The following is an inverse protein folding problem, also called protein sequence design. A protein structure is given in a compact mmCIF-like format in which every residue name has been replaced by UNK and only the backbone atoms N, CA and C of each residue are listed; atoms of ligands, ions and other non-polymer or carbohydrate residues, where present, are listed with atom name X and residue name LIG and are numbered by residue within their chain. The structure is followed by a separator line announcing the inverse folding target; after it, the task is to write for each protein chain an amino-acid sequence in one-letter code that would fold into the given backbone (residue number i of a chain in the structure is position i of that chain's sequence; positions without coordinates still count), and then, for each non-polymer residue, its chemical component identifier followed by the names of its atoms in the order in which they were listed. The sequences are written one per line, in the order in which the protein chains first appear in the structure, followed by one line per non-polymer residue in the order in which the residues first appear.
data_IF_949480563721
#
_entry.id   IF_949480563721
#
_cell.length_a   1.000
_cell.length_b   1.000
_cell.length_c   1.000
_cell.angle_alpha   90.00
_cell.angle_beta   90.00
_cell.angle_gamma   90.00
#
_symmetry.space_group_name_H-M   'P 1'
#
loop_
_entity.id
_entity.type
_entity.pdbx_description
1 polymer ?
#
# COMPACT_ATOMS: atom_id res chain seq x y z
N UNK A 1 8.20 4.46 -14.90
CA UNK A 1 7.40 3.11 -15.11
C UNK A 1 5.98 3.53 -14.12
N UNK A 2 5.13 2.10 -14.33
CA UNK A 2 4.12 2.42 -13.17
C UNK A 2 4.06 1.25 -12.21
N UNK A 3 3.95 0.96 -11.46
CA UNK A 3 3.19 -0.08 -10.37
C UNK A 3 2.24 -0.08 -9.78
N UNK A 4 1.91 -1.59 -9.20
CA UNK A 4 1.28 -1.64 -8.19
C UNK A 4 1.52 -1.79 -6.44
N UNK A 5 0.80 -1.30 -5.85
CA UNK A 5 0.98 -0.73 -4.09
C UNK A 5 -0.07 -1.25 -3.65
N UNK A 6 -0.22 -2.38 -2.65
CA UNK A 6 -0.92 -2.88 -1.98
C UNK A 6 -0.29 -2.65 -0.58
N UNK A 7 0.72 -2.69 -0.23
CA UNK A 7 1.11 -2.99 1.48
C UNK A 7 2.31 -2.04 1.24
N UNK A 8 3.17 -1.06 0.12
CA UNK A 8 4.54 -0.45 0.37
C UNK A 8 4.99 -0.98 -1.26
N UNK A 9 4.48 -1.72 -1.60
CA UNK A 9 5.21 -2.07 -2.82
C UNK A 9 6.11 -1.17 -4.66
N UNK A 10 4.74 0.24 -3.67
CA UNK A 10 5.67 1.43 -5.21
C UNK A 10 6.40 2.32 -4.31
N UNK A 11 6.41 2.56 -3.07
CA UNK A 11 7.00 3.59 -1.50
C UNK A 11 8.29 2.50 -1.46
N UNK A 12 8.42 1.50 -0.82
CA UNK A 12 9.51 0.85 -0.38
C UNK A 12 10.95 0.25 -1.46
N UNK A 13 10.08 -0.05 -2.83
CA UNK A 13 11.18 -0.31 -3.83
C UNK A 13 11.57 1.34 -4.55
N UNK A 14 10.94 2.03 -4.68
CA UNK A 14 10.96 3.65 -4.81
C UNK A 14 12.49 3.71 -3.75
N UNK A 15 12.15 3.72 -2.58
CA UNK A 15 13.17 4.07 -1.66
C UNK A 15 14.72 3.29 -1.74
N UNK A 16 14.49 1.87 -2.14
CA UNK A 16 15.46 1.33 -2.26
C UNK A 16 16.61 1.75 -3.40
N UNK A 17 15.83 1.94 -4.34
CA UNK A 17 15.98 2.60 -5.68
C UNK A 17 16.38 4.20 -5.65
N UNK A 18 16.34 4.72 -4.77
CA UNK A 18 16.35 6.37 -4.69
C UNK A 18 15.82 6.70 -5.61
N UNK A 19 14.99 7.15 -6.15
CA UNK A 19 13.26 7.49 -7.09
C UNK A 19 12.47 7.43 -6.30
N UNK A 20 11.71 8.54 -6.89
CA UNK A 20 9.93 9.08 -6.12
C UNK A 20 9.10 7.80 -6.88
N UNK A 21 8.20 7.48 -5.35
CA UNK A 21 7.36 5.86 -5.75
C UNK A 21 6.28 6.91 -4.84
N UNK A 22 5.00 7.12 -5.60
CA UNK A 22 3.41 7.69 -5.40
C UNK A 22 2.27 6.46 -5.34
N UNK A 23 2.40 6.14 -4.46
CA UNK A 23 0.58 6.07 -4.16
C UNK A 23 -0.03 6.54 -4.17
N UNK A 24 -1.31 6.60 -5.13
CA UNK A 24 -2.18 7.97 -4.82
C UNK A 24 -3.49 7.04 -3.55
N UNK A 25 -4.39 8.01 -3.48
CA UNK A 25 -5.81 7.90 -2.71
C UNK A 25 -6.28 6.88 -3.30
N UNK A 26 -6.94 5.97 -2.85
CA UNK A 26 -7.65 4.64 -3.14
C UNK A 26 -8.70 5.04 -4.17
N UNK A 27 -8.96 4.58 -5.33
CA UNK A 27 -9.58 5.54 -5.99
C UNK A 27 -9.64 5.81 -7.05
N UNK A 28 -8.20 7.30 -6.97
CA UNK A 28 -7.97 7.56 -7.85
C UNK A 28 -7.05 7.33 -9.16
N UNK A 29 -6.82 6.01 -9.12
CA UNK A 29 -6.27 5.86 -10.67
C UNK A 29 -7.41 4.52 -10.49
N UNK A 30 -7.56 4.18 -11.98
CA UNK A 30 -8.35 3.04 -12.33
C UNK A 30 -7.34 1.53 -12.41
N UNK A 31 -7.89 0.53 -12.33
CA UNK A 31 -7.15 -0.94 -11.83
C UNK A 31 -7.58 -1.73 -12.48
N UNK A 32 -8.37 -1.36 -13.84
CA UNK A 32 -8.65 -1.91 -14.69
C UNK A 32 -7.91 -2.50 -15.70
N UNK A 33 -6.82 -4.08 -15.66
CA UNK A 33 -6.76 -4.56 -16.20
C UNK A 33 -5.55 -4.92 -15.31
N UNK A 34 -5.47 -4.57 -14.07
CA UNK A 34 -3.89 -5.22 -12.85
C UNK A 34 -5.14 -5.97 -12.34
N UNK A 35 -3.71 -7.06 -12.16
CA UNK A 35 -3.96 -8.02 -11.38
C UNK A 35 -4.19 -7.76 -10.02
N UNK A 36 -5.64 -8.33 -9.55
CA UNK A 36 -5.93 -8.05 -8.22
C UNK A 36 -5.37 -8.87 -7.13
N UNK A 37 -4.72 -8.66 -5.98
CA UNK A 37 -4.02 -9.32 -5.14
C UNK A 37 -5.47 -8.88 -3.71
N UNK A 38 -5.16 -7.77 -3.32
CA UNK A 38 -6.03 -7.37 -2.06
C UNK A 38 -7.22 -5.66 -2.47
N UNK A 39 -8.19 -6.11 -3.09
CA UNK A 39 -9.47 -5.16 -3.59
C UNK A 39 -9.15 -4.32 -2.79
N UNK A 40 -9.55 -4.23 -1.63
CA UNK A 40 -9.66 -2.81 -0.38
C UNK A 40 -8.04 -2.40 -0.68
N UNK A 41 -6.91 -2.75 -0.91
CA UNK A 41 -5.57 -2.07 -0.54
C UNK A 41 -4.79 -1.73 -2.24
N UNK A 42 -5.16 -2.35 -2.97
CA UNK A 42 -4.11 -2.17 -4.21
C UNK A 42 -4.56 -0.86 -4.66
N UNK A 43 -3.73 -0.37 -5.70
CA UNK A 43 -3.73 0.62 -6.12
C UNK A 43 -2.59 1.05 -6.82
N UNK A 44 -3.18 1.60 -8.12
CA UNK A 44 -1.91 1.80 -9.11
C UNK A 44 -1.35 3.44 -9.40
N UNK A 45 0.31 3.48 -9.27
CA UNK A 45 0.78 4.63 -9.38
C UNK A 45 2.20 4.91 -9.50
N UNK A 46 2.60 6.33 -9.89
CA UNK A 46 3.99 6.53 -10.91
C UNK A 46 5.17 5.85 -10.03
N UNK A 47 6.57 5.41 -10.49
CA UNK A 47 7.42 5.60 -10.09
C UNK A 47 8.46 6.45 -11.02
N UNK A 48 9.30 7.15 -10.52
CA UNK A 48 9.93 8.39 -11.46
C UNK A 48 11.15 8.86 -10.83
N UNK A 49 11.57 9.78 -11.28
CA UNK A 49 13.31 9.96 -11.13
C UNK A 49 12.82 11.88 -9.90
N UNK A 50 11.84 12.45 -10.60
CA UNK A 50 11.45 13.89 -10.32
C UNK A 50 9.71 13.71 -9.25
N UNK A 51 10.08 14.41 -8.40
CA UNK A 51 8.42 14.98 -8.23
C UNK A 51 7.40 15.54 -9.18
N UNK A 52 8.00 16.24 -10.17
CA UNK A 52 7.62 16.79 -10.68
C UNK A 52 6.72 15.71 -12.16
N UNK A 53 8.07 14.87 -12.65
CA UNK A 53 7.26 13.52 -13.38
C UNK A 53 6.37 12.88 -12.67
N UNK A 54 6.40 12.46 -11.25
CA UNK A 54 5.12 11.75 -10.47
C UNK A 54 4.29 12.23 -10.67
N UNK A 55 3.90 13.64 -10.96
CA UNK A 55 2.84 14.79 -11.05
C UNK A 55 2.12 14.94 -12.22
N UNK A 56 3.13 14.84 -13.59
CA UNK A 56 2.67 14.67 -14.56
C UNK A 56 2.06 13.14 -14.71
N UNK A 57 2.84 12.40 -14.69
CA UNK A 57 2.22 10.46 -14.69
C UNK A 57 1.08 10.80 -14.30
N UNK A 58 0.71 10.95 -13.00
CA UNK A 58 -0.18 10.88 -11.89
C UNK A 58 -1.28 11.57 -12.95
N UNK A 59 -1.37 13.19 -13.26
CA UNK A 59 -2.40 13.57 -14.21
C UNK A 59 -2.90 12.88 -15.24
N UNK A 60 -1.98 12.09 -15.64
CA UNK A 60 -2.28 11.53 -17.09
C UNK A 60 -3.22 9.99 -16.24
N UNK A 61 -2.73 9.65 -15.10
CA UNK A 61 -3.41 8.25 -14.58
C UNK A 61 -4.77 8.59 -14.01
N UNK A 62 -4.58 9.64 -13.02
CA UNK A 62 -6.00 9.80 -12.43
C UNK A 62 -7.09 10.36 -13.50
N UNK A 63 -8.57 9.21 -13.80
CA UNK A 63 -9.45 9.45 -14.19
C UNK A 63 -10.51 8.63 -13.57
N UNK A 64 -11.70 8.70 -13.81
CA UNK A 64 -12.97 7.84 -13.34
C UNK A 64 -13.13 7.19 -14.53
N UNK A 65 -13.14 5.86 -13.97
CA UNK A 65 -13.51 4.67 -15.27
C UNK A 65 -15.01 3.75 -14.75
N UNK A 66 -15.27 3.32 -15.57
CA UNK A 66 -16.87 2.75 -15.27
C UNK A 66 -16.13 1.11 -15.35
N UNK A 67 -15.17 1.22 -15.84
CA UNK A 67 -14.41 -0.65 -15.27
C UNK A 67 -13.84 -0.64 -14.01
N UNK A 68 -14.01 0.17 -13.61
CA UNK A 68 -13.22 0.02 -12.10
C UNK A 68 -14.65 0.18 -11.31
N UNK A 69 -15.92 -0.39 -10.08
CA UNK A 69 -16.19 -0.28 -9.65
C UNK A 69 -15.49 0.57 -8.61
N UNK A 70 -14.40 1.04 -8.17
CA UNK A 70 -13.85 1.39 -7.28
C UNK A 70 -13.22 2.86 -7.35
N UNK A 71 -13.35 2.98 -8.53
CA UNK A 71 -12.79 4.47 -9.11
C UNK A 71 -14.13 5.57 -8.93
N UNK A 72 -13.19 6.71 -8.22
CA UNK A 72 -13.48 7.50 -7.78
C UNK A 72 -14.32 8.72 -8.60
N UNK A 73 -15.32 9.34 -8.95
CA UNK A 73 -15.76 10.54 -9.96
C UNK A 73 -15.45 11.80 -8.84
N UNK A 74 -14.16 12.14 -9.17
CA UNK A 74 -13.78 13.33 -8.42
C UNK A 74 -13.31 14.61 -9.68
N UNK A 75 -13.20 15.13 -8.96
CA UNK A 75 -12.43 16.98 -9.93
C UNK A 75 -11.14 16.09 -9.62
N UNK A 76 -10.42 16.24 -10.64
CA UNK A 76 -8.57 16.11 -11.05
C UNK A 76 -8.23 17.32 -11.23
N UNK A 77 -7.39 17.61 -9.96
CA UNK A 77 -6.59 18.84 -9.45
C UNK A 77 -5.61 18.91 -10.43
N UNK A 78 -4.84 19.78 -11.23
CA UNK A 78 -3.23 20.12 -11.84
C UNK A 78 -2.36 20.05 -10.90
N UNK A 79 -2.04 18.83 -10.81
CA UNK A 79 -0.77 18.18 -9.67
C UNK A 79 0.39 18.92 -10.20
N UNK A 80 0.62 19.20 -11.59
CA UNK A 80 2.19 19.92 -11.82
C UNK A 80 2.02 21.45 -10.66
N UNK A 81 1.09 22.01 -10.94
CA UNK A 81 0.56 23.66 -10.61
C UNK A 81 0.92 23.73 -9.12
N UNK A 82 0.68 22.12 -8.56
CA UNK A 82 0.57 22.43 -7.11
C UNK A 82 2.19 21.92 -6.65
N UNK A 83 2.78 22.36 -7.07
CA UNK A 83 4.15 21.88 -6.93
C UNK A 83 4.83 23.43 -6.88
N UNK A 84 4.65 23.96 -5.83
CA UNK A 84 5.26 24.91 -4.80
C UNK A 84 5.95 24.86 -4.56
N UNK A 85 6.99 25.96 -4.01
CA UNK A 85 8.19 26.22 -3.46
C UNK A 85 8.19 26.65 -1.64
N UNK A 86 7.08 26.86 -1.81
CA UNK A 86 6.34 27.54 -0.48
C UNK A 86 5.49 26.88 0.51
N UNK A 87 6.46 25.55 1.29
CA UNK A 87 5.95 25.13 2.20
C UNK A 87 5.87 26.14 4.15
N UNK A 88 5.98 27.38 3.90
CA UNK A 88 6.03 28.20 5.35
C UNK A 88 4.92 27.58 6.11
N UNK A 89 4.78 27.32 6.80
CA UNK A 89 3.74 27.17 8.33
C UNK A 89 2.44 25.65 8.24
N UNK A 90 3.33 24.84 7.14
CA UNK A 90 2.75 23.96 6.56
C UNK A 90 3.28 22.83 7.85
N UNK A 91 1.87 22.39 8.66
CA UNK A 91 2.59 21.43 10.03
C UNK A 91 2.20 19.69 9.44
N UNK A 92 3.92 19.47 10.07
CA UNK A 92 4.29 18.59 9.17
C UNK A 92 4.38 17.04 11.05
N UNK A 93 3.64 16.53 10.86
CA UNK A 93 3.13 15.64 11.41
C UNK A 93 4.53 14.17 11.75
N UNK A 94 5.39 14.26 13.25
CA UNK A 94 5.75 13.27 13.12
C UNK A 94 5.29 12.30 14.07
N UNK A 95 5.24 11.28 13.85
CA UNK A 95 4.81 10.62 14.49
C UNK A 95 6.17 9.68 15.61
N UNK A 96 5.23 9.68 16.80
CA UNK A 96 6.11 8.72 18.18
C UNK A 96 6.72 7.55 17.77
N UNK A 97 5.56 6.93 17.47
CA UNK A 97 5.35 5.28 18.07
C UNK A 97 6.58 4.93 16.05
N UNK A 98 6.68 5.58 15.68
CA UNK A 98 7.98 5.29 14.15
C UNK A 98 9.06 4.95 14.84
N UNK A 99 9.30 5.63 15.72
CA UNK A 99 10.71 5.33 16.07
C UNK A 99 10.77 4.29 17.04
N UNK A 100 11.30 3.10 16.10
CA UNK A 100 10.68 1.43 17.01
C UNK A 100 12.29 1.26 17.31
N UNK A 101 12.31 0.56 18.07
CA UNK A 101 13.53 -0.11 18.55
C UNK A 101 14.55 -0.73 17.50
N UNK A 102 13.38 -1.08 16.38
CA UNK A 102 14.70 -1.87 14.91
C UNK A 102 15.02 -0.52 13.97
N UNK A 103 14.75 0.45 14.20
CA UNK A 103 14.77 0.97 13.35
C UNK A 103 16.73 1.27 12.89
N UNK A 104 16.99 1.19 12.03
CA UNK A 104 18.30 1.70 12.08
C UNK A 104 19.35 2.98 12.54
N UNK A 105 20.30 3.28 13.40
CA UNK A 105 20.88 4.91 13.86
C UNK A 105 20.69 5.80 12.29
N UNK A 106 21.31 5.17 11.54
CA UNK A 106 21.07 5.75 9.88
C UNK A 106 19.71 6.46 9.44
N UNK A 107 18.79 5.41 9.58
CA UNK A 107 17.61 5.97 9.42
C UNK A 107 17.16 6.91 9.76
N UNK A 108 17.33 7.17 11.45
CA UNK A 108 16.33 7.82 12.11
C UNK A 108 17.44 9.01 11.90
N UNK A 109 18.85 9.52 11.81
CA UNK A 109 19.40 10.50 11.35
C UNK A 109 19.01 10.74 9.94
N UNK A 110 18.78 10.29 8.73
CA UNK A 110 18.34 10.86 7.77
C UNK A 110 16.97 11.24 8.09
N UNK A 111 15.87 10.62 8.89
CA UNK A 111 14.85 11.04 9.06
C UNK A 111 14.49 12.23 9.80
N UNK A 112 15.63 12.87 10.90
CA UNK A 112 15.68 14.00 11.62
C UNK A 112 16.69 14.98 10.64
N UNK A 113 17.43 14.64 9.92
CA UNK A 113 17.64 16.00 8.69
C UNK A 113 16.29 16.22 7.43
N UNK A 114 15.57 14.72 7.45
CA UNK A 114 14.32 15.73 7.12
C UNK A 114 13.30 16.32 7.24
N UNK A 115 13.64 16.39 8.91
CA UNK A 115 12.56 17.17 9.71
C UNK A 115 13.54 18.73 9.61
N UNK A 116 14.52 18.83 9.97
CA UNK A 116 15.29 19.77 10.21
C UNK A 116 15.54 20.87 8.57
N UNK A 117 15.42 19.74 6.92
CA UNK A 117 15.19 20.71 6.22
C UNK A 117 13.66 21.07 6.03
N UNK A 118 12.89 20.54 6.45
CA UNK A 118 11.39 20.97 6.07
C UNK A 118 11.16 22.16 7.26
N UNK A 119 11.58 22.37 8.39
CA UNK A 119 11.92 23.62 9.22
C UNK A 119 12.68 24.72 8.67
N UNK A 120 13.47 24.25 8.39
CA UNK A 120 14.55 25.60 7.25
C UNK A 120 13.42 25.96 6.32
N UNK A 121 13.26 24.93 5.98
CA UNK A 121 11.87 25.68 4.29
C UNK A 121 10.79 26.72 5.42
N UNK A 122 10.81 26.37 6.40
CA UNK A 122 9.41 27.62 7.09
C UNK A 122 8.10 26.19 7.51
N UNK A 123 8.34 25.13 7.41
CA UNK A 123 7.50 24.14 7.88
C UNK A 123 7.50 23.58 9.49
N UNK A 124 6.03 23.70 9.80
CA UNK A 124 6.58 23.26 11.49
C UNK A 124 6.24 22.00 11.85
N UNK A 125 7.32 21.39 12.29
CA UNK A 125 7.46 19.70 12.62
C UNK A 125 6.05 19.70 13.98
N UNK A 126 5.47 18.97 14.22
CA UNK A 126 4.70 18.59 15.19
C UNK A 126 4.45 17.13 15.62
N UNK A 127 5.01 16.96 16.89
CA UNK A 127 4.77 15.50 17.15
C UNK A 127 3.73 14.85 17.38
N UNK A 128 2.72 13.56 16.91
CA UNK A 128 1.84 13.03 16.95
C UNK A 128 1.80 11.76 17.46
N UNK A 129 0.31 11.04 17.78
CA UNK A 129 0.51 10.08 17.86
C UNK A 129 0.05 9.07 17.19
N UNK A 130 -0.21 7.90 16.68
CA UNK A 130 -0.95 7.09 15.99
C UNK A 130 -0.66 5.46 17.13
N UNK A 131 -1.47 5.33 18.26
CA UNK A 131 -1.22 4.86 19.31
C UNK A 131 -1.11 2.92 18.82
N UNK A 132 -2.10 2.87 17.83
CA UNK A 132 -2.62 1.29 17.25
C UNK A 132 -1.66 0.74 16.06
N UNK A 133 -0.93 1.64 15.62
CA UNK A 133 0.36 1.24 14.45
C UNK A 133 1.50 -0.04 14.87
N UNK A 134 0.96 -0.65 16.28
CA UNK A 134 1.63 -1.89 16.69
C UNK A 134 0.87 -2.74 15.45
N UNK A 135 -0.42 -2.91 15.83
CA UNK A 135 -1.13 -3.66 14.88
C UNK A 135 -1.38 -3.82 13.65
N UNK A 136 -1.14 -2.60 12.61
CA UNK A 136 -0.60 -1.98 11.25
C UNK A 136 -0.50 -3.67 10.33
N UNK A 137 1.02 -4.01 11.05
CA UNK A 137 1.51 -5.44 10.35
C UNK A 137 0.61 -6.41 10.33
N UNK A 138 0.44 -7.18 11.56
CA UNK A 138 -0.70 -8.07 12.23
C UNK A 138 -1.88 -7.92 11.32
N UNK A 139 -2.58 -6.63 11.17
CA UNK A 139 -3.82 -6.66 10.82
C UNK A 139 -3.76 -6.95 8.81
N UNK A 140 -2.53 -6.09 8.44
CA UNK A 140 -2.18 -6.25 6.62
C UNK A 140 -1.96 -7.75 6.80
N UNK A 141 -1.49 -8.78 7.43
CA UNK A 141 -1.47 -9.95 7.10
C UNK A 141 -2.48 -11.24 7.76
N UNK A 142 -3.50 -10.29 8.02
CA UNK A 142 -4.77 -11.36 8.06
C UNK A 142 -5.71 -10.44 6.57
N UNK A 143 -5.96 -9.73 6.55
CA UNK A 143 -6.25 -8.74 5.33
C UNK A 143 -6.62 -8.90 3.86
N UNK A 144 -4.90 -8.82 3.94
CA UNK A 144 -4.06 -8.86 2.60
C UNK A 144 -4.64 -10.31 1.74
N UNK A 145 -3.93 -11.56 2.83
CA UNK A 145 -4.58 -12.98 2.34
C UNK A 145 -5.42 -13.30 2.01
N UNK A 146 -6.30 -13.09 3.07
CA UNK A 146 -7.84 -13.14 2.61
C UNK A 146 -8.67 -12.27 1.90
N UNK A 147 -8.11 -11.77 1.47
CA UNK A 147 -8.90 -10.62 -0.07
C UNK A 147 -7.99 -11.60 -1.19
N UNK A 148 -7.02 -11.81 -1.09
CA UNK A 148 -5.61 -12.82 -2.06
C UNK A 148 -6.93 -13.74 -2.48
N UNK A 149 -6.74 -14.63 -1.03
CA UNK A 149 -7.29 -16.55 -1.46
C UNK A 149 -8.66 -16.01 -2.57
N UNK A 150 -9.23 -14.90 -2.08
CA UNK A 150 -10.82 -14.97 -2.97
C UNK A 150 -10.65 -14.26 -4.32
N UNK A 151 -9.65 -13.46 -4.87
CA UNK A 151 -9.16 -12.84 -5.60
C UNK A 151 -8.36 -13.46 -6.89
N UNK A 152 -7.47 -14.52 -6.27
CA UNK A 152 -7.09 -15.57 -7.08
C UNK A 152 -7.16 -17.04 -7.09
N UNK A 153 -8.59 -16.67 -6.44
CA UNK A 153 -9.90 -18.49 -7.40
C UNK A 153 -9.91 -18.35 -8.49
N UNK A 154 -10.42 -16.95 -9.27
CA UNK A 154 -10.39 -16.99 -10.49
C UNK A 154 -9.38 -17.57 -11.54
N UNK A 155 -7.97 -17.84 -11.04
CA UNK A 155 -6.87 -18.40 -11.91
C UNK A 155 -6.90 -19.88 -11.96
N UNK A 156 -8.24 -20.45 -12.21
CA UNK A 156 -8.38 -21.86 -12.31
C UNK A 156 -8.18 -23.16 -13.11
N UNK A 157 -7.17 -22.22 -14.55
CA UNK A 157 -7.05 -23.05 -15.79
C UNK A 157 -8.37 -23.06 -16.57
N UNK A 158 -9.79 -22.96 -16.45
CA UNK A 158 -11.28 -23.32 -16.67
C UNK A 158 -11.33 -22.05 -17.75
N UNK A 159 -10.90 -21.20 -17.36
CA UNK A 159 -11.44 -19.75 -18.83
C UNK A 159 -10.45 -18.97 -19.52
N UNK A 160 -9.14 -18.76 -18.31
CA UNK A 160 -7.56 -18.16 -19.07
C UNK A 160 -6.77 -18.77 -17.88
N UNK A 161 -5.57 -18.37 -18.71
CA UNK A 161 -4.18 -18.51 -18.18
C UNK A 161 -3.94 -20.25 -18.26
N UNK A 162 -2.59 -20.38 -17.36
CA UNK A 162 -2.32 -21.92 -17.62
C UNK A 162 -3.09 -22.71 -17.39
N UNK A 163 -3.33 -23.81 -17.95
CA UNK A 163 -4.04 -25.15 -17.81
C UNK A 163 -3.75 -26.35 -17.96
N UNK A 164 -3.36 -26.67 -16.67
CA UNK A 164 -2.61 -28.44 -16.23
C UNK A 164 -3.87 -29.44 -16.81
N UNK A 165 -3.38 -30.87 -17.12
CA UNK A 165 -4.99 -31.44 -17.41
C UNK A 165 -4.48 -31.89 -15.68
N UNK A 166 -5.61 -33.15 -15.56
CA UNK A 166 -6.22 -34.06 -14.33
C UNK A 166 -7.11 -34.67 -14.82
N UNK A 167 -7.28 -36.08 -14.21
CA UNK A 167 -8.52 -37.00 -14.23
C UNK A 167 -10.10 -36.74 -14.23
N UNK A 168 -9.95 -35.98 -12.91
CA UNK A 168 -10.92 -34.89 -12.90
C UNK A 168 -11.01 -33.51 -12.71
N UNK A 169 -12.21 -33.30 -13.02
CA UNK A 169 -12.22 -31.68 -12.49
C UNK A 169 -11.60 -30.79 -11.16
N UNK A 170 -11.30 -31.62 -10.02
CA UNK A 170 -10.65 -31.37 -8.81
C UNK A 170 -8.60 -31.64 -9.12
N UNK A 171 -8.51 -32.45 -9.98
CA UNK A 171 -7.16 -32.97 -10.35
C UNK A 171 -6.73 -31.65 -11.37
N UNK A 172 -7.42 -31.32 -11.94
CA UNK A 172 -7.49 -30.20 -12.84
C UNK A 172 -6.93 -29.13 -12.09
N UNK A 173 -7.82 -28.81 -11.09
CA UNK A 173 -7.75 -27.63 -10.32
C UNK A 173 -6.44 -27.52 -9.55
N UNK A 174 -6.20 -28.51 -8.81
CA UNK A 174 -4.64 -28.92 -7.96
C UNK A 174 -3.60 -28.83 -8.98
N UNK A 175 -3.51 -29.42 -10.38
CA UNK A 175 -2.54 -29.03 -11.07
C UNK A 175 -2.08 -27.83 -11.48
N UNK A 176 -3.08 -27.50 -11.72
CA UNK A 176 -2.97 -26.12 -12.54
C UNK A 176 -2.71 -24.99 -11.85
N UNK A 177 -3.30 -25.11 -10.14
CA UNK A 177 -3.00 -24.24 -9.46
C UNK A 177 -1.63 -24.32 -8.57
N UNK A 178 -1.43 -25.90 -8.50
CA UNK A 178 0.08 -25.93 -8.15
C UNK A 178 1.20 -25.70 -9.05
N UNK A 179 1.06 -25.80 -10.47
CA UNK A 179 1.69 -25.53 -11.34
C UNK A 179 2.24 -24.15 -11.60
N UNK A 180 0.87 -23.51 -11.34
CA UNK A 180 0.83 -21.77 -11.99
C UNK A 180 1.29 -20.45 -10.72
N UNK A 181 1.10 -21.13 -9.64
CA UNK A 181 1.29 -20.10 -7.97
C UNK A 181 2.49 -20.45 -7.46
N UNK A 182 3.55 -20.06 -7.21
CA UNK A 182 5.06 -19.84 -6.63
C UNK A 182 4.23 -19.88 -5.44
N UNK A 183 5.83 -20.61 -4.61
CA UNK A 183 5.36 -20.99 -3.31
C UNK A 183 4.69 -19.61 -2.38
N UNK A 184 5.16 -18.26 -2.39
CA UNK A 184 4.75 -17.25 -1.85
C UNK A 184 3.68 -16.98 -2.10
N UNK A 185 2.82 -17.29 -3.02
CA UNK A 185 1.19 -16.95 -3.52
C UNK A 185 0.68 -18.03 -2.73
N UNK A 186 1.10 -19.37 -2.80
CA UNK A 186 0.37 -20.54 -2.32
C UNK A 186 0.23 -20.23 -0.94
N UNK A 187 1.22 -19.87 0.23
CA UNK A 187 1.36 -19.74 1.44
C UNK A 187 -0.16 -18.79 1.67
N UNK A 188 0.04 -17.22 1.07
CA UNK A 188 -0.84 -16.35 1.29
C UNK A 188 -2.51 -16.89 1.10
N UNK A 189 -2.17 -17.86 -0.26
CA UNK A 189 -3.73 -18.17 -0.77
C UNK A 189 -4.22 -19.29 0.64
N UNK A 190 -3.40 -19.76 1.62
CA UNK A 190 -3.48 -20.61 2.41
C UNK A 190 -3.90 -20.04 3.37
N UNK A 191 -3.24 -19.10 3.96
CA UNK A 191 -3.66 -18.37 4.83
C UNK A 191 -4.89 -17.47 5.12
N UNK A 192 -4.96 -17.12 3.64
CA UNK A 192 -6.05 -16.49 3.36
C UNK A 192 -7.54 -17.27 3.57
N UNK A 193 -7.50 -18.67 3.01
CA UNK A 193 -8.69 -19.25 3.34
C UNK A 193 -9.11 -19.88 4.81
N UNK A 194 -7.65 -20.21 5.34
CA UNK A 194 -7.99 -20.42 6.91
C UNK A 194 -8.37 -19.52 7.71
N UNK A 195 -8.41 -18.24 7.27
CA UNK A 195 -8.51 -16.81 8.07
C UNK A 195 -9.96 -16.91 7.83
N UNK A 196 -10.58 -16.94 6.68
CA UNK A 196 -12.04 -16.85 6.12
C UNK A 196 -12.72 -18.22 6.20
N UNK A 197 -12.31 -19.22 6.90
CA UNK A 197 -12.91 -20.13 7.67
C UNK A 197 -13.93 -20.51 8.21
N UNK A 198 -14.81 -21.14 8.74
CA UNK A 198 -15.48 -21.41 9.95
C UNK A 198 -15.29 -21.26 11.12
N UNK A 199 -15.59 -20.74 11.94
CA UNK A 199 -14.86 -20.53 13.21
C UNK A 199 -13.55 -19.69 13.72
N UNK A 200 -13.06 -19.18 12.81
CA UNK A 200 -12.01 -18.51 12.41
C UNK A 200 -11.91 -16.65 11.80
N UNK A 201 -13.24 -16.77 10.99
CA UNK A 201 -13.56 -15.32 10.65
C UNK A 201 -13.92 -14.13 11.66
N UNK A 202 -14.61 -14.56 12.67
CA UNK A 202 -15.05 -13.58 13.52
C UNK A 202 -13.16 -13.73 13.95
N UNK A 203 -12.65 -14.25 15.13
CA UNK A 203 -11.57 -14.37 16.01
C UNK A 203 -10.57 -13.85 14.83
N UNK A 204 -10.40 -13.75 13.67
CA UNK A 204 -9.13 -13.49 12.97
C UNK A 204 -9.76 -11.66 11.85
N UNK A 205 -10.63 -12.32 10.78
CA UNK A 205 -10.82 -11.12 9.69
C UNK A 205 -11.20 -10.94 10.41
N UNK A 206 -12.56 -10.40 11.40
CA UNK A 206 -13.55 -9.55 12.05
C UNK A 206 -13.12 -8.65 12.45
N UNK A 207 -12.15 -9.57 13.96
CA UNK A 207 -11.16 -8.26 14.58
C UNK A 207 -10.09 -7.27 13.29
N UNK A 208 -9.43 -7.94 12.51
CA UNK A 208 -8.41 -7.50 11.72
C UNK A 208 -9.17 -5.90 10.92
N UNK A 209 -10.31 -6.45 10.69
CA UNK A 209 -11.49 -4.73 10.22
C UNK A 209 -11.50 -4.10 11.02
N UNK A 210 -11.73 -4.57 12.57
CA UNK A 210 -12.17 -3.46 13.35
C UNK A 210 -10.95 -3.04 13.80
N UNK A 211 -9.43 -3.67 13.85
CA UNK A 211 -7.99 -3.05 14.12
C UNK A 211 -7.91 -1.87 12.81
N UNK A 212 -8.08 -1.92 11.66
CA UNK A 212 -7.95 -1.39 10.53
C UNK A 212 -9.00 0.14 10.82
N UNK A 213 -10.23 -0.06 11.16
CA UNK A 213 -10.93 1.25 11.61
C UNK A 213 -9.93 1.85 12.91
N UNK A 214 -9.25 1.12 13.98
CA UNK A 214 -8.82 1.70 15.10
C UNK A 214 -7.65 2.68 14.58
N UNK A 215 -7.20 2.04 13.84
CA UNK A 215 -6.09 2.71 12.81
C UNK A 215 -6.23 3.88 11.88
N UNK A 216 -7.47 3.75 11.17
CA UNK A 216 -7.89 4.72 10.38
C UNK A 216 -8.12 5.96 11.44
N UNK A 217 -8.80 5.73 12.58
CA UNK A 217 -9.39 6.81 13.51
C UNK A 217 -8.18 7.58 13.61
N UNK A 218 -6.89 6.81 14.15
CA UNK A 218 -5.71 7.83 14.42
C UNK A 218 -5.18 8.04 13.59
N UNK A 219 -4.58 8.35 12.09
CA UNK A 219 -5.05 9.26 11.45
C UNK A 219 -5.81 10.21 10.83
N UNK A 220 -7.11 10.01 11.17
CA UNK A 220 -8.59 10.61 10.85
C UNK A 220 -7.89 12.13 12.16
N UNK A 221 -7.69 11.47 13.00
CA UNK A 221 -7.34 12.25 14.64
C UNK A 221 -5.97 13.15 14.62
N UNK A 222 -5.33 12.20 13.74
CA UNK A 222 -3.98 13.43 14.10
C UNK A 222 -4.22 14.27 12.77
N UNK A 223 -4.57 14.14 11.72
CA UNK A 223 -4.90 15.08 10.38
C UNK A 223 -5.65 16.17 10.86
N UNK A 224 -6.62 16.35 12.22
CA UNK A 224 -6.63 17.56 12.85
C UNK A 224 -5.85 18.78 12.60
N UNK A 225 -4.98 18.10 13.32
CA UNK A 225 -3.28 18.93 14.26
C UNK A 225 -2.14 18.86 12.89
N UNK A 226 -2.14 18.28 12.06
CA UNK A 226 -1.34 18.59 10.92
C UNK A 226 -1.62 18.50 9.24
N UNK A 227 -0.82 19.12 8.62
CA UNK A 227 -0.90 18.91 7.08
C UNK A 227 -1.19 17.49 6.38
N UNK A 228 0.63 17.36 6.64
CA UNK A 228 1.50 15.67 6.24
C UNK A 228 1.82 14.96 7.25
N UNK A 229 2.49 14.12 7.13
CA UNK A 229 3.15 13.13 7.89
C UNK A 229 4.56 12.56 7.74
N UNK A 230 4.91 13.03 7.76
CA UNK A 230 7.12 12.77 7.67
C UNK A 230 7.64 11.63 8.63
N UNK A 231 7.50 10.33 7.57
CA UNK A 231 7.74 8.85 7.61
C UNK A 231 8.78 8.37 7.03
N UNK A 232 10.06 7.45 7.89
CA UNK A 232 10.45 6.50 7.14
C UNK A 232 9.86 5.56 6.59
N UNK A 233 10.40 5.45 4.98
CA UNK A 233 10.03 4.52 4.32
C UNK A 233 9.93 2.96 4.38
N UNK A 234 11.32 2.41 4.58
CA UNK A 234 11.77 1.67 5.20
C UNK A 234 12.70 1.42 6.51
N UNK A 235 12.66 0.37 7.19
CA UNK A 235 13.55 0.13 8.61
C UNK A 235 15.00 0.49 8.21
N UNK A 236 15.69 0.02 7.15
CA UNK A 236 16.78 -0.19 6.78
C UNK A 236 17.02 0.55 5.17
N UNK A 237 18.29 0.80 5.19
CA UNK A 237 18.99 0.86 3.83
C UNK A 237 18.87 -0.17 2.61
N UNK A 238 18.64 0.12 1.44
CA UNK A 238 18.97 -1.44 0.61
C UNK A 238 19.35 -1.91 0.31
N UNK A 239 19.29 -3.42 0.26
CA UNK A 239 19.92 -4.45 0.63
C UNK A 239 20.95 -4.72 -0.93
N UNK A 240 22.23 -5.82 -0.78
CA UNK A 240 22.47 -6.48 -1.37
C UNK A 240 21.83 -6.97 -2.70
N UNK A 241 22.01 -6.92 -4.27
CA UNK A 241 21.55 -7.87 -5.26
C UNK A 241 21.43 -8.76 -5.07
#
# INVERSE_FOLDING_TARGET
SIGSDTGGSIRQPASFCGIVGMKPTYGRCSRWGMVAFASSLDQAGPMTKSVRDAAIMLQSMASFDLKDSTSVKSVIPNFELALTSNIKGLRVGIPKEYRLDGLSEEIKQLWQRGVDWLTQAGAIPVEISLPHTKYALPTYYIVAPAEASSNLARYDGVRYGLRETGQSLDEMYENTRGAGFGEEVRRRIMIGTYVLSAGYYDAYYLKAMKLRTLILNDFQEAFKSVDIMLTPTAPSAAFAP
#
